data_IF_436529437265
#
_entry.id   IF_436529437265
#
_cell.length_a   1.000
_cell.length_b   1.000
_cell.length_c   1.000
_cell.angle_alpha   90.00
_cell.angle_beta   90.00
_cell.angle_gamma   90.00
#
_symmetry.space_group_name_H-M   'P 1'
#
loop_
_entity.id
_entity.type
_entity.pdbx_description
1 polymer ?
#
# COMPACT_ATOMS: atom_id res chain seq x y z
N UNK A 1 0.48 -28.84 -13.14
CA UNK A 1 -0.68 -28.26 -12.42
C UNK A 1 0.19 -27.68 -10.99
N UNK A 2 1.46 -27.85 -11.13
CA UNK A 2 2.44 -26.99 -10.21
C UNK A 2 3.15 -25.63 -10.41
N UNK A 3 2.42 -24.69 -11.60
CA UNK A 3 3.25 -23.83 -11.28
C UNK A 3 2.21 -22.60 -11.07
N UNK A 4 1.14 -23.00 -10.83
CA UNK A 4 -0.09 -21.77 -10.22
C UNK A 4 0.29 -21.48 -8.61
N UNK A 5 0.19 -22.78 -8.14
CA UNK A 5 0.54 -22.80 -6.60
C UNK A 5 2.16 -21.70 -5.98
N UNK A 6 2.47 -21.84 -6.67
CA UNK A 6 4.23 -21.35 -6.64
C UNK A 6 3.90 -20.05 -6.70
N UNK A 7 3.51 -19.30 -7.73
CA UNK A 7 3.15 -18.45 -8.44
C UNK A 7 2.52 -17.62 -7.25
N UNK A 8 1.16 -18.22 -6.60
CA UNK A 8 0.23 -17.67 -5.50
C UNK A 8 1.32 -17.64 -4.25
N UNK A 9 1.57 -18.83 -3.66
CA UNK A 9 2.76 -18.55 -2.89
C UNK A 9 3.80 -17.84 -2.59
N UNK A 10 4.44 -17.60 -3.75
CA UNK A 10 5.61 -16.38 -3.44
C UNK A 10 5.00 -14.59 -3.60
N UNK A 11 3.83 -14.47 -4.58
CA UNK A 11 3.27 -13.51 -4.37
C UNK A 11 2.25 -12.68 -2.51
N UNK A 12 1.96 -14.17 -2.41
CA UNK A 12 1.19 -13.75 -0.79
C UNK A 12 2.24 -13.88 -0.01
N UNK A 13 3.26 -14.29 0.33
CA UNK A 13 4.97 -14.46 0.86
C UNK A 13 4.96 -13.23 0.68
N UNK A 14 5.49 -12.17 -0.64
CA UNK A 14 5.60 -10.92 -0.48
C UNK A 14 4.85 -9.64 0.08
N UNK A 15 3.73 -10.28 -0.15
CA UNK A 15 2.61 -8.88 0.10
C UNK A 15 2.69 -9.21 1.92
N UNK A 16 2.79 -10.22 2.44
CA UNK A 16 2.91 -10.59 3.70
C UNK A 16 4.35 -10.11 4.40
N UNK A 17 5.43 -10.08 3.67
CA UNK A 17 6.41 -9.05 3.99
C UNK A 17 6.21 -7.77 4.03
N UNK A 18 5.93 -7.72 3.12
CA UNK A 18 6.02 -5.71 2.85
C UNK A 18 4.32 -5.41 3.77
N UNK A 19 3.99 -6.08 3.94
CA UNK A 19 2.66 -5.21 5.27
C UNK A 19 3.78 -5.46 6.02
N UNK A 20 4.15 -6.52 6.59
CA UNK A 20 4.91 -6.70 8.28
C UNK A 20 6.12 -5.41 8.48
N UNK A 21 6.77 -4.96 7.11
CA UNK A 21 7.77 -4.18 7.14
C UNK A 21 6.90 -2.28 7.17
N UNK A 22 5.83 -2.31 6.36
CA UNK A 22 4.97 -1.01 6.73
C UNK A 22 4.46 -0.49 8.09
N UNK A 23 3.77 -1.94 8.64
CA UNK A 23 3.49 -2.08 9.95
C UNK A 23 4.52 -1.74 10.94
N UNK A 24 6.00 -2.36 11.50
CA UNK A 24 7.16 -1.98 11.89
C UNK A 24 7.66 -0.50 11.41
N UNK A 25 7.61 0.25 10.19
CA UNK A 25 7.66 1.16 10.00
C UNK A 25 7.22 1.94 10.42
N UNK A 26 5.99 2.09 9.76
CA UNK A 26 4.50 3.25 10.91
C UNK A 26 4.47 3.14 12.21
N UNK A 27 4.56 1.95 13.35
CA UNK A 27 4.57 2.25 14.74
C UNK A 27 5.59 1.81 15.28
N UNK A 28 6.92 1.76 14.96
CA UNK A 28 8.05 1.31 15.19
C UNK A 28 9.00 2.92 14.99
N UNK A 29 8.65 3.34 13.63
CA UNK A 29 9.55 4.23 13.22
C UNK A 29 8.75 5.60 13.37
N UNK A 30 7.90 5.50 12.40
CA UNK A 30 7.17 7.01 12.01
C UNK A 30 6.49 7.47 13.50
N UNK A 31 5.83 6.54 14.32
CA UNK A 31 4.78 7.15 15.68
C UNK A 31 6.14 7.70 16.45
N UNK A 32 7.32 6.88 16.62
CA UNK A 32 8.27 6.98 17.82
C UNK A 32 9.28 8.38 17.35
N UNK A 33 9.22 8.60 16.19
CA UNK A 33 9.97 10.05 15.83
C UNK A 33 9.14 11.23 15.58
N UNK A 34 8.18 10.89 15.43
CA UNK A 34 6.72 12.33 15.79
C UNK A 34 6.45 12.29 17.28
N UNK A 35 7.03 11.95 18.01
CA UNK A 35 6.95 11.79 19.53
C UNK A 35 8.17 12.98 20.46
N UNK A 36 9.47 12.53 19.04
CA UNK A 36 10.78 13.46 19.58
C UNK A 36 10.64 14.95 18.52
N UNK A 37 9.27 14.95 18.01
CA UNK A 37 9.26 16.30 17.12
C UNK A 37 9.31 16.16 16.03
N UNK A 38 10.05 15.24 15.21
CA UNK A 38 10.26 14.56 13.54
C UNK A 38 9.33 14.35 13.30
N UNK A 39 9.00 15.39 11.99
CA UNK A 39 7.42 15.57 11.08
C UNK A 39 7.87 14.22 9.67
N UNK A 40 7.00 13.68 9.45
CA UNK A 40 7.06 12.85 8.37
C UNK A 40 6.54 13.94 7.04
N UNK A 41 7.02 13.59 6.39
CA UNK A 41 6.94 15.01 5.09
C UNK A 41 6.73 14.23 3.72
N UNK A 42 6.20 14.60 2.70
CA UNK A 42 6.10 14.40 1.41
C UNK A 42 7.35 14.68 1.01
N UNK A 43 7.78 15.72 0.90
CA UNK A 43 9.37 16.33 0.51
C UNK A 43 10.11 15.54 1.47
N UNK A 44 10.40 14.19 1.99
CA UNK A 44 11.54 14.28 3.06
C UNK A 44 12.79 14.25 2.16
N UNK A 45 13.09 13.83 1.35
CA UNK A 45 14.60 14.24 0.30
C UNK A 45 14.54 15.26 0.21
N UNK A 46 14.24 16.29 0.07
CA UNK A 46 14.39 18.04 0.71
C UNK A 46 14.98 18.51 1.64
N UNK A 47 14.42 17.62 2.42
CA UNK A 47 14.53 18.02 4.16
C UNK A 47 15.06 16.97 5.19
N UNK A 48 16.40 17.38 5.32
CA UNK A 48 17.20 16.22 6.00
C UNK A 48 16.98 16.37 7.56
N UNK A 49 15.79 16.91 8.43
CA UNK A 49 14.65 16.85 9.04
C UNK A 49 13.49 16.27 9.15
N UNK A 50 13.81 15.75 7.88
CA UNK A 50 11.85 14.69 7.76
C UNK A 50 12.63 13.11 7.60
N UNK A 51 11.48 12.82 7.43
CA UNK A 51 11.34 11.08 7.20
C UNK A 51 10.20 11.01 5.98
N UNK A 52 10.90 9.87 5.62
CA UNK A 52 9.60 9.46 4.32
C UNK A 52 7.91 9.06 5.15
N UNK A 53 7.08 9.15 4.53
CA UNK A 53 6.02 8.87 5.35
C UNK A 53 5.67 7.31 4.73
N UNK A 54 4.56 6.46 5.85
CA UNK A 54 4.17 5.06 5.27
C UNK A 54 4.03 4.76 3.86
N UNK A 55 3.21 5.08 2.85
CA UNK A 55 2.95 5.00 1.72
C UNK A 55 4.50 4.94 1.02
N UNK A 56 5.29 5.71 1.07
CA UNK A 56 6.43 6.15 0.37
C UNK A 56 7.58 5.45 0.94
N UNK A 57 7.59 4.78 1.94
CA UNK A 57 8.37 3.60 2.51
C UNK A 57 8.62 2.65 1.51
N UNK A 58 7.18 1.96 1.35
CA UNK A 58 6.69 0.54 0.34
C UNK A 58 7.04 1.14 -0.96
N UNK A 59 6.79 1.95 -1.64
CA UNK A 59 7.22 2.68 -3.04
C UNK A 59 8.79 2.79 -3.18
N UNK A 60 9.19 3.41 -2.29
CA UNK A 60 11.00 3.19 -2.28
C UNK A 60 11.21 2.07 -2.61
N UNK A 61 11.10 1.12 -1.52
CA UNK A 61 11.23 -0.44 -1.37
C UNK A 61 10.67 -0.76 -3.34
N UNK A 62 9.49 -0.63 -3.32
CA UNK A 62 9.75 -1.16 -4.73
C UNK A 62 9.92 -0.89 -5.79
N UNK A 63 10.75 0.88 -6.06
CA UNK A 63 11.83 1.07 -6.76
C UNK A 63 13.25 0.88 -6.98
N UNK A 64 13.26 -0.17 -6.19
CA UNK A 64 14.52 -0.80 -6.04
C UNK A 64 14.65 -2.28 -6.50
N UNK A 65 13.43 -2.64 -6.44
CA UNK A 65 13.00 -4.51 -7.02
C UNK A 65 13.19 -3.89 -8.82
N UNK A 66 13.54 -5.02 -9.05
CA UNK A 66 13.87 -5.03 -10.85
C UNK A 66 12.69 -6.56 -11.46
N UNK A 67 12.42 -7.18 -10.68
CA UNK A 67 12.08 -8.58 -10.70
C UNK A 67 10.47 -8.45 -10.72
N UNK A 68 9.82 -7.80 -10.29
CA UNK A 68 8.31 -7.15 -9.99
C UNK A 68 7.82 -6.34 -9.51
N UNK A 69 6.75 -5.46 -10.09
CA UNK A 69 6.47 -4.71 -9.33
C UNK A 69 5.93 -4.57 -8.38
N UNK A 70 6.55 -3.79 -7.15
CA UNK A 70 5.68 -3.47 -6.17
C UNK A 70 5.07 -1.52 -5.89
N UNK A 71 3.73 -1.92 -5.20
CA UNK A 71 3.09 -0.28 -4.72
C UNK A 71 2.29 -0.67 -4.43
N UNK A 72 1.25 0.91 -3.79
CA UNK A 72 0.15 0.75 -3.31
C UNK A 72 -1.02 1.10 -4.68
N UNK A 73 -2.05 0.78 -4.61
CA UNK A 73 -3.60 1.27 -5.25
C UNK A 73 -4.37 1.81 -4.09
N UNK A 74 -5.50 2.64 -4.79
CA UNK A 74 -6.23 2.26 -4.01
C UNK A 74 -7.86 2.96 -4.85
N UNK A 75 -8.88 3.07 -4.64
CA UNK A 75 -10.47 3.52 -5.43
C UNK A 75 -10.12 5.35 -5.58
N UNK A 76 -9.58 6.04 -4.38
CA UNK A 76 -9.90 7.37 -3.97
C UNK A 76 -8.48 7.62 -3.49
N UNK A 77 -7.44 7.54 -4.24
CA UNK A 77 -6.03 7.56 -3.71
C UNK A 77 -5.49 9.48 -3.84
N UNK A 78 -4.85 10.04 -2.92
CA UNK A 78 -3.88 11.52 -2.94
C UNK A 78 -3.33 11.66 -4.20
N UNK A 79 -2.63 10.47 -5.35
CA UNK A 79 -2.21 10.97 -6.26
C UNK A 79 -2.33 9.94 -7.29
N UNK A 80 -2.92 10.47 -8.62
CA UNK A 80 -3.42 9.46 -9.66
C UNK A 80 -2.22 8.88 -10.15
N UNK A 81 -0.96 8.37 -9.70
CA UNK A 81 -0.06 7.30 -9.84
C UNK A 81 -0.25 6.38 -9.28
N UNK A 82 -1.21 6.32 -8.13
CA UNK A 82 -1.42 5.33 -6.89
C UNK A 82 -3.06 4.89 -7.65
N UNK A 83 -3.71 5.23 -8.82
CA UNK A 83 -4.76 4.69 -9.52
C UNK A 83 -4.47 2.99 -9.77
N UNK A 84 -5.47 2.07 -10.04
CA UNK A 84 -5.42 0.78 -10.40
C UNK A 84 -5.16 1.15 -11.61
N UNK A 85 -3.89 -0.20 -12.48
CA UNK A 85 -4.19 0.08 -13.72
C UNK A 85 -4.91 -0.61 -14.93
N UNK A 86 -5.61 -1.56 -14.02
CA UNK A 86 -6.51 -2.33 -14.83
C UNK A 86 -8.19 -2.47 -14.05
N UNK A 87 -9.38 -2.83 -15.28
CA UNK A 87 -10.31 -2.96 -14.41
C UNK A 87 -10.58 -4.13 -13.36
N UNK A 88 -9.19 -4.95 -13.51
CA UNK A 88 -9.43 -6.28 -12.56
C UNK A 88 -8.77 -5.95 -11.18
N UNK A 89 -7.78 -4.53 -11.61
CA UNK A 89 -7.89 -4.04 -10.31
C UNK A 89 -8.64 -3.36 -9.22
N UNK A 90 -9.17 -2.63 -9.82
CA UNK A 90 -10.67 -1.60 -9.32
C UNK A 90 -11.83 -2.85 -9.04
N UNK A 91 -12.01 -4.26 -10.07
CA UNK A 91 -13.27 -4.58 -9.06
C UNK A 91 -12.20 -5.38 -7.70
N UNK A 92 -11.03 -6.02 -7.60
CA UNK A 92 -10.40 -6.51 -6.46
C UNK A 92 -10.22 -5.54 -5.59
N UNK A 93 -10.08 -4.31 -5.96
CA UNK A 93 -10.09 -3.71 -4.67
C UNK A 93 -11.61 -2.95 -4.29
N UNK A 94 -13.05 -3.26 -4.61
CA UNK A 94 -14.20 -2.91 -4.63
C UNK A 94 -14.46 -4.01 -3.95
N UNK A 95 -14.00 -5.83 -4.36
CA UNK A 95 -14.01 -6.79 -3.52
C UNK A 95 -13.87 -6.60 -1.97
N UNK A 96 -12.44 -6.08 -1.97
CA UNK A 96 -12.15 -5.75 -0.46
C UNK A 96 -13.04 -4.70 -0.11
N UNK A 97 -13.21 -3.39 -0.54
CA UNK A 97 -13.83 -3.02 0.47
C UNK A 97 -14.93 -3.50 0.71
N UNK A 98 -16.19 -4.53 0.26
CA UNK A 98 -17.27 -4.78 0.77
C UNK A 98 -16.95 -6.04 1.39
N UNK A 99 -15.62 -7.22 1.51
CA UNK A 99 -15.60 -7.86 2.24
C UNK A 99 -14.16 -7.73 3.24
N UNK A 100 -15.02 -7.21 4.71
CA UNK A 100 -14.12 -7.07 5.49
C UNK A 100 -12.99 -7.96 5.53
N UNK A 101 -13.13 -9.49 5.43
CA UNK A 101 -12.71 -10.43 5.67
C UNK A 101 -11.84 -11.15 4.52
N UNK A 102 -11.22 -10.31 3.40
CA UNK A 102 -11.30 -10.53 2.32
C UNK A 102 -10.02 -9.56 2.53
N UNK A 103 -8.71 -9.85 3.18
CA UNK A 103 -7.65 -9.01 3.14
C UNK A 103 -6.49 -9.60 2.05
N UNK A 104 -6.69 -10.45 1.88
CA UNK A 104 -5.44 -10.92 0.34
C UNK A 104 -6.17 -11.70 -0.48
N UNK A 105 -6.06 -11.32 -2.15
CA UNK A 105 -6.69 -11.90 -2.91
C UNK A 105 -5.29 -11.69 -3.72
N UNK A 106 -5.28 -13.00 -5.28
CA UNK A 106 -4.15 -12.94 -6.18
C UNK A 106 -5.44 -13.51 -6.90
N UNK A 107 -5.03 -13.17 -8.81
CA UNK A 107 -5.30 -12.93 -9.96
C UNK A 107 -4.34 -13.23 -10.90
N UNK A 108 -5.13 -13.63 -11.80
CA UNK A 108 -4.33 -13.65 -13.21
C UNK A 108 -5.14 -12.60 -13.74
N UNK A 109 -4.39 -11.51 -14.73
CA UNK A 109 -4.81 -10.06 -15.56
C UNK A 109 -3.82 -10.30 -16.60
N UNK A 110 -4.34 -10.78 -17.75
CA UNK A 110 -4.02 -10.42 -19.38
C UNK A 110 -2.34 -12.06 -18.74
N UNK A 111 -0.89 -11.13 -19.01
CA UNK A 111 0.18 -11.78 -18.80
C UNK A 111 1.13 -11.30 -17.41
N UNK A 112 0.14 -10.97 -16.71
CA UNK A 112 0.62 -10.76 -15.31
C UNK A 112 -0.20 -11.73 -14.13
N UNK A 113 0.57 -11.99 -13.47
CA UNK A 113 0.01 -12.86 -12.14
C UNK A 113 -0.23 -11.62 -10.87
N UNK A 114 -1.08 -10.98 -10.64
CA UNK A 114 -1.44 -10.06 -9.60
C UNK A 114 -1.75 -10.29 -8.24
N UNK A 115 -1.29 -9.81 -7.20
CA UNK A 115 -1.83 -10.12 -5.85
C UNK A 115 -2.10 -8.83 -4.89
N UNK A 116 -3.10 -8.14 -4.15
CA UNK A 116 -3.57 -7.03 -3.83
C UNK A 116 -3.57 -7.94 -2.15
N UNK A 117 -2.58 -7.09 -1.21
CA UNK A 117 -3.38 -6.97 0.40
C UNK A 117 -3.73 -5.63 0.90
N UNK A 118 -4.99 -5.61 1.44
CA UNK A 118 -5.59 -4.49 1.86
C UNK A 118 -4.62 -4.09 3.15
N UNK A 119 -4.58 -2.64 2.48
CA UNK A 119 -4.02 -1.69 3.32
C UNK A 119 -4.60 -0.44 4.06
N UNK A 120 -4.85 -0.51 5.03
CA UNK A 120 -5.56 0.00 6.20
C UNK A 120 -4.63 1.38 7.23
N UNK A 121 -5.63 2.00 7.71
CA UNK A 121 -5.27 3.27 8.10
C UNK A 121 -4.77 2.68 9.12
N UNK A 122 -3.42 2.28 9.69
CA UNK A 122 -2.65 1.71 10.78
C UNK A 122 -3.07 2.27 12.13
N UNK A 123 -2.32 3.95 12.03
CA UNK A 123 -2.71 4.53 12.89
C UNK A 123 -3.35 5.89 12.63
N UNK A 124 -3.62 6.39 13.95
CA UNK A 124 -4.72 7.72 13.58
C UNK A 124 -4.25 8.35 12.34
N UNK A 125 -2.89 8.77 12.36
CA UNK A 125 -1.86 9.87 11.56
C UNK A 125 -2.24 9.35 10.43
N UNK A 126 -1.97 8.51 9.80
CA UNK A 126 -3.28 7.51 8.77
C UNK A 126 -4.27 8.62 7.77
N UNK A 127 -5.04 8.28 8.71
CA UNK A 127 -6.45 8.90 8.81
C UNK A 127 -6.27 10.65 8.64
N UNK A 128 -5.60 11.18 9.82
CA UNK A 128 -6.02 12.51 9.59
C UNK A 128 -5.11 13.25 8.30
N UNK A 129 -4.14 12.66 7.82
CA UNK A 129 -3.14 13.20 6.77
C UNK A 129 -4.19 13.26 5.55
N UNK A 130 -4.59 12.23 5.30
CA UNK A 130 -5.76 12.15 4.01
C UNK A 130 -6.97 12.67 4.36
N UNK A 131 -7.48 13.15 5.78
CA UNK A 131 -8.22 13.87 6.12
C UNK A 131 -8.17 15.31 5.65
N UNK A 132 -6.68 15.75 5.59
CA UNK A 132 -6.81 17.13 5.44
C UNK A 132 -6.07 17.42 4.32
N UNK A 133 -5.53 16.42 3.83
CA UNK A 133 -4.37 16.27 2.10
C UNK A 133 -5.07 17.05 1.59
N UNK A 134 -4.73 18.45 0.65
CA UNK A 134 -5.78 19.10 -0.65
C UNK A 134 -6.18 18.32 -1.66
N UNK A 135 -5.53 17.38 -2.30
CA UNK A 135 -5.63 16.08 -3.02
C UNK A 135 -6.16 15.61 -2.44
N UNK A 136 -7.36 15.06 -1.27
CA UNK A 136 -8.12 14.19 -1.18
C UNK A 136 -9.24 14.42 -1.60
N UNK A 137 -9.61 13.25 -2.32
CA UNK A 137 -11.10 12.70 -2.55
C UNK A 137 -12.08 12.33 -1.68
N UNK A 138 -11.36 11.57 -0.58
CA UNK A 138 -11.93 11.47 0.42
C UNK A 138 -12.02 11.62 1.88
N UNK A 139 -12.37 12.55 2.48
CA UNK A 139 -12.30 13.31 4.17
C UNK A 139 -12.79 12.35 5.21
N UNK A 140 -13.29 11.59 5.09
CA UNK A 140 -13.96 10.24 6.58
C UNK A 140 -13.23 9.57 6.78
N UNK A 141 -11.92 9.31 6.49
CA UNK A 141 -10.73 7.89 6.90
C UNK A 141 -10.75 8.07 8.46
N UNK A 142 -10.86 6.95 9.16
CA UNK A 142 -10.91 6.72 10.48
C UNK A 142 -9.84 5.66 10.63
N UNK A 143 -9.08 5.63 11.82
CA UNK A 143 -8.15 4.61 11.88
C UNK A 143 -8.76 3.38 11.79
N UNK A 144 -8.40 2.00 10.95
CA UNK A 144 -8.87 0.89 10.73
C UNK A 144 -9.43 0.93 9.60
N UNK A 145 -9.88 2.13 8.63
CA UNK A 145 -10.62 1.88 7.62
C UNK A 145 -9.64 1.61 6.33
N UNK A 146 -10.37 0.84 5.46
CA UNK A 146 -9.79 0.40 4.22
C UNK A 146 -9.25 1.90 2.90
N UNK A 147 -8.11 1.99 3.25
CA UNK A 147 -7.10 2.93 2.14
C UNK A 147 -6.92 2.53 1.05
N UNK A 148 -6.79 1.07 0.62
CA UNK A 148 -6.72 0.81 -0.78
C UNK A 148 -5.59 -0.60 -0.56
N UNK A 149 -5.10 -1.13 -1.39
CA UNK A 149 -4.56 -2.47 -1.28
C UNK A 149 -2.65 -1.89 -1.85
N UNK A 150 -1.41 -3.07 -1.06
CA UNK A 150 -0.55 -3.13 -1.70
C UNK A 150 -0.74 -4.16 -2.74
N UNK A 151 -0.03 -3.59 -4.00
CA UNK A 151 0.16 -4.66 -5.24
C UNK A 151 1.31 -5.27 -5.21
N UNK A 152 0.97 -6.08 -5.74
CA UNK A 152 2.51 -7.28 -6.68
C UNK A 152 1.81 -7.71 -7.99
N UNK A 153 2.47 -7.01 -9.06
CA UNK A 153 2.46 -7.48 -10.28
C UNK A 153 3.72 -8.02 -10.85
N UNK A 154 3.36 -9.66 -11.23
CA UNK A 154 4.63 -10.17 -11.69
C UNK A 154 4.56 -10.73 -13.21
N UNK A 155 5.44 -10.38 -14.22
CA UNK A 155 5.07 -10.26 -15.66
C UNK A 155 5.21 -12.85 -15.11
N UNK A 156 4.34 -12.87 -16.50
CA UNK A 156 4.55 -14.28 -16.59
C UNK A 156 5.04 -14.81 -18.38
#
# INVERSE_FOLDING_TARGET
MGAGVSEELAVQSILEAVKAFRIVYSKGVVEQVRKSGIKPSENWKADDHAIMLNAQFVKAAGAEIKEFELGLIGLTPLYKSNMPKTQAETDALKKMENDPELKVLTFVDGNQFKGLAADYAIVQACADCHNTHPNSTRKNFRQGDLMGAIVVRIKR
#
